data_IF_388436865277
#
_entry.id   IF_388436865277
#
_cell.length_a   1.000
_cell.length_b   1.000
_cell.length_c   1.000
_cell.angle_alpha   90.00
_cell.angle_beta   90.00
_cell.angle_gamma   90.00
#
_symmetry.space_group_name_H-M   'P 1'
#
loop_
_entity.id
_entity.type
_entity.pdbx_description
1 polymer ?
#
# COMPACT_ATOMS: atom_id res chain seq x y z
N UNK A 1 -5.61 -18.01 -7.73
CA UNK A 1 -5.02 -16.49 -6.73
C UNK A 1 -5.77 -15.84 -8.05
N UNK A 2 -6.43 -15.17 -8.03
CA UNK A 2 -7.15 -14.15 -9.05
C UNK A 2 -5.81 -13.13 -9.20
N UNK A 3 -5.21 -13.59 -10.43
CA UNK A 3 -3.77 -12.52 -10.61
C UNK A 3 -4.36 -11.39 -11.09
N UNK A 4 -5.94 -11.04 -11.36
CA UNK A 4 -6.29 -9.46 -11.92
C UNK A 4 -6.36 -8.80 -10.58
N UNK A 5 -6.63 -9.32 -9.53
CA UNK A 5 -6.74 -8.53 -8.18
C UNK A 5 -5.32 -8.57 -7.67
N UNK A 6 -4.93 -9.15 -7.69
CA UNK A 6 -3.50 -8.80 -7.35
C UNK A 6 -3.21 -7.67 -8.15
N UNK A 7 -2.70 -7.12 -8.84
CA UNK A 7 -2.45 -6.18 -9.98
C UNK A 7 -3.05 -5.04 -9.69
N UNK A 8 -4.94 -5.14 -9.14
CA UNK A 8 -5.81 -4.30 -9.30
C UNK A 8 -5.20 -3.37 -7.64
N UNK A 9 -4.82 -3.93 -6.86
CA UNK A 9 -5.01 -3.68 -5.51
C UNK A 9 -3.20 -3.14 -5.03
N UNK A 10 -2.45 -2.90 -6.43
CA UNK A 10 -1.30 -2.66 -6.34
C UNK A 10 -0.93 -1.02 -6.18
N UNK A 11 0.04 -0.77 -4.98
CA UNK A 11 0.16 0.50 -5.01
C UNK A 11 2.00 0.74 -5.50
N UNK A 12 2.31 0.91 -6.60
CA UNK A 12 3.50 1.50 -6.95
C UNK A 12 4.47 2.36 -6.28
N UNK A 13 3.99 3.80 -5.34
CA UNK A 13 4.36 4.24 -4.95
C UNK A 13 5.12 3.92 -3.85
N UNK A 14 4.42 3.40 -2.80
CA UNK A 14 4.76 2.36 -1.61
C UNK A 14 5.56 1.37 -1.88
N UNK A 15 5.57 0.73 -2.85
CA UNK A 15 6.40 -0.41 -3.41
C UNK A 15 7.78 0.31 -3.41
N UNK A 16 8.04 1.03 -4.69
CA UNK A 16 9.21 2.05 -4.74
C UNK A 16 9.64 2.36 -3.18
N UNK A 17 8.87 3.20 -2.80
CA UNK A 17 9.88 3.83 -1.03
C UNK A 17 10.64 2.67 -0.77
N UNK A 18 9.53 1.27 -0.10
CA UNK A 18 9.70 0.31 0.43
C UNK A 18 11.09 -0.61 -0.34
N UNK A 19 10.88 -0.76 -1.39
CA UNK A 19 12.45 -1.17 -2.39
C UNK A 19 13.85 -0.12 -2.42
N UNK A 20 13.72 0.76 -2.35
CA UNK A 20 14.45 1.71 -2.52
C UNK A 20 15.24 1.55 -1.38
N UNK A 21 14.13 1.68 -0.25
CA UNK A 21 14.50 1.81 1.49
C UNK A 21 15.36 1.01 1.41
N UNK A 22 14.52 -0.56 1.07
CA UNK A 22 15.62 -2.16 1.60
C UNK A 22 17.07 -1.99 1.14
N UNK A 23 17.07 -1.22 -0.19
CA UNK A 23 18.22 -1.26 -0.98
C UNK A 23 18.95 -0.75 -0.18
N UNK A 24 18.74 0.81 -0.12
CA UNK A 24 19.97 2.17 0.29
C UNK A 24 19.88 0.99 1.84
N UNK A 25 19.44 0.66 2.90
CA UNK A 25 19.40 -0.15 4.04
C UNK A 25 21.07 -0.84 4.03
N UNK A 26 20.62 -2.02 2.95
CA UNK A 26 21.71 -3.07 3.24
C UNK A 26 22.49 -2.27 2.24
N UNK A 27 22.81 -1.61 1.04
CA UNK A 27 24.12 -0.56 0.56
C UNK A 27 24.82 -0.30 1.73
N UNK A 28 23.83 0.74 2.25
CA UNK A 28 25.04 1.47 3.60
C UNK A 28 25.40 0.65 5.23
N UNK A 29 24.65 -0.57 5.37
CA UNK A 29 25.21 -1.77 6.64
C UNK A 29 26.40 -1.79 6.11
N UNK A 30 26.56 -2.32 4.75
CA UNK A 30 27.30 -2.90 4.37
C UNK A 30 29.02 -2.35 3.74
N UNK A 31 28.24 -0.63 3.40
CA UNK A 31 29.52 0.42 3.10
C UNK A 31 29.82 0.71 4.91
N UNK A 32 28.90 0.94 6.13
CA UNK A 32 29.50 1.08 7.31
C UNK A 32 30.27 -0.48 7.85
N UNK A 33 30.15 -1.66 7.59
CA UNK A 33 30.70 -3.06 7.35
C UNK A 33 32.16 -2.77 7.23
N UNK A 34 32.91 -1.99 5.84
CA UNK A 34 33.56 -2.08 5.28
C UNK A 34 34.24 -2.64 4.51
N UNK A 35 32.62 -3.78 3.88
CA UNK A 35 32.60 -4.78 2.78
C UNK A 35 32.66 -4.30 2.14
N UNK A 36 32.30 -3.04 1.68
CA UNK A 36 32.33 -2.49 0.27
C UNK A 36 32.62 -1.12 0.00
N UNK A 37 33.44 -0.38 -0.99
CA UNK A 37 34.54 0.70 -1.29
C UNK A 37 33.64 1.88 -1.98
N UNK A 38 32.68 2.02 -2.30
CA UNK A 38 32.08 3.01 -3.02
C UNK A 38 31.53 4.22 -2.33
N UNK A 39 31.53 5.02 -2.96
CA UNK A 39 31.69 6.70 -2.72
C UNK A 39 30.06 6.52 -1.93
N UNK A 40 29.59 6.83 -1.24
CA UNK A 40 28.33 7.46 -0.64
C UNK A 40 27.10 7.73 -1.66
N UNK A 41 27.64 8.91 -2.62
CA UNK A 41 26.70 9.07 -3.28
C UNK A 41 25.94 7.75 -4.31
N UNK A 42 27.34 7.14 -4.56
CA UNK A 42 26.74 5.77 -4.89
C UNK A 42 25.38 4.95 -4.38
N UNK A 43 25.57 4.56 -2.85
CA UNK A 43 25.14 3.95 -1.62
C UNK A 43 23.74 4.67 -1.67
N UNK A 44 23.59 6.03 -1.76
CA UNK A 44 22.43 6.98 -1.63
C UNK A 44 21.40 6.53 -3.11
N UNK A 45 22.39 5.55 -4.25
CA UNK A 45 21.23 5.64 -4.89
C UNK A 45 20.40 5.40 -5.39
N UNK A 46 19.11 4.35 -4.38
CA UNK A 46 18.23 4.07 -4.52
C UNK A 46 17.11 5.24 -4.01
N UNK A 47 17.77 5.94 -3.23
CA UNK A 47 17.42 7.17 -1.93
C UNK A 47 16.90 7.81 -3.58
N UNK A 48 18.26 8.50 -4.54
CA UNK A 48 17.76 9.45 -5.54
C UNK A 48 17.03 8.62 -6.59
N UNK A 49 16.39 7.61 -6.89
CA UNK A 49 16.13 6.95 -7.82
C UNK A 49 14.56 6.83 -7.61
N UNK A 50 14.30 7.21 -6.04
CA UNK A 50 13.22 7.35 -5.46
C UNK A 50 12.46 8.79 -5.30
N UNK A 51 13.45 9.95 -5.11
CA UNK A 51 13.20 11.31 -5.22
C UNK A 51 12.72 11.78 -6.66
N UNK A 52 13.65 11.49 -8.13
CA UNK A 52 13.48 11.81 -8.85
C UNK A 52 12.45 11.15 -9.68
N UNK A 53 11.84 10.07 -9.08
CA UNK A 53 10.48 9.33 -9.38
C UNK A 53 9.57 10.62 -9.08
N UNK A 54 9.49 11.14 -7.85
CA UNK A 54 8.55 12.24 -7.05
C UNK A 54 8.17 13.10 -7.98
N UNK A 55 9.63 13.56 -8.42
CA UNK A 55 9.71 14.86 -9.17
C UNK A 55 9.00 14.89 -10.39
N UNK A 56 9.51 13.97 -10.58
CA UNK A 56 8.75 13.46 -12.54
C UNK A 56 7.44 13.17 -12.26
N UNK A 57 6.89 12.44 -11.35
CA UNK A 57 5.60 12.42 -11.03
C UNK A 57 4.98 13.68 -11.12
N UNK A 58 5.51 14.51 -10.25
CA UNK A 58 4.93 15.78 -9.49
C UNK A 58 4.91 16.93 -11.02
N UNK A 59 5.62 16.69 -11.51
CA UNK A 59 5.91 17.88 -13.05
C UNK A 59 5.03 17.30 -14.05
N UNK A 60 4.97 15.91 -13.89
CA UNK A 60 3.68 15.79 -15.44
C UNK A 60 2.46 15.69 -14.64
N UNK A 61 2.03 15.65 -13.80
CA UNK A 61 1.05 16.04 -13.06
C UNK A 61 0.37 17.07 -12.94
N UNK A 62 1.83 18.67 -12.78
CA UNK A 62 1.70 19.80 -13.06
C UNK A 62 1.29 20.09 -14.33
N UNK A 63 1.69 19.39 -15.20
CA UNK A 63 1.66 19.73 -16.84
C UNK A 63 0.45 19.24 -17.24
N UNK A 64 -0.27 17.97 -16.32
CA UNK A 64 -1.52 17.48 -16.97
C UNK A 64 -2.70 18.90 -16.59
N UNK A 65 -2.52 19.22 -14.99
CA UNK A 65 -3.15 20.10 -14.25
C UNK A 65 -3.23 21.42 -15.58
N UNK A 66 -2.27 22.02 -15.49
CA UNK A 66 -2.16 23.35 -16.66
C UNK A 66 -3.02 22.63 -18.18
N UNK A 67 -2.84 21.71 -18.82
CA UNK A 67 -3.73 21.32 -20.33
C UNK A 67 -4.97 21.18 -19.95
N UNK A 68 -5.46 20.47 -18.64
CA UNK A 68 -7.07 20.52 -18.76
C UNK A 68 -7.67 21.34 -17.29
N UNK A 69 -8.15 22.69 -17.54
CA UNK A 69 -8.37 23.39 -16.60
C UNK A 69 -9.84 22.62 -16.61
N UNK A 70 -10.51 22.14 -16.89
CA UNK A 70 -11.43 21.40 -16.57
C UNK A 70 -11.90 20.66 -14.94
N UNK A 71 -10.57 20.32 -14.99
CA UNK A 71 -10.09 19.76 -13.36
C UNK A 71 -10.31 20.55 -12.11
N UNK A 72 -10.30 21.87 -11.93
CA UNK A 72 -10.36 22.96 -11.29
C UNK A 72 -12.15 22.97 -10.78
N UNK A 73 -12.73 22.15 -11.62
CA UNK A 73 -14.07 22.27 -11.06
C UNK A 73 -15.08 21.25 -10.35
N UNK A 74 -14.02 20.07 -10.28
CA UNK A 74 -13.84 18.82 -9.67
C UNK A 74 -13.51 19.31 -8.12
N UNK A 75 -13.83 19.75 -6.79
CA UNK A 75 -13.75 19.85 -5.64
C UNK A 75 -12.93 18.90 -5.31
N UNK A 76 -12.90 17.51 -5.42
CA UNK A 76 -11.65 16.43 -5.46
C UNK A 76 -10.88 16.64 -5.84
N UNK A 77 -10.55 16.83 -7.45
CA UNK A 77 -9.62 16.76 -8.00
C UNK A 77 -8.39 18.36 -7.51
N UNK A 78 -8.87 19.22 -6.91
CA UNK A 78 -8.38 20.03 -6.47
C UNK A 78 -7.87 19.95 -5.41
N UNK A 79 -8.17 19.11 -4.67
CA UNK A 79 -7.52 18.64 -3.43
C UNK A 79 -6.68 17.57 -3.03
N UNK A 80 -6.04 16.74 -4.16
CA UNK A 80 -5.73 15.98 -4.61
C UNK A 80 -4.53 16.23 -5.39
N UNK A 81 -4.47 17.65 -5.94
CA UNK A 81 -3.70 18.38 -6.83
C UNK A 81 -2.40 19.03 -5.66
N UNK A 82 -3.23 20.02 -4.86
CA UNK A 82 -2.48 20.16 -3.47
C UNK A 82 -1.96 19.42 -2.44
N UNK A 83 -2.17 18.25 -2.24
CA UNK A 83 -1.78 16.78 -1.89
C UNK A 83 -0.45 17.02 -2.07
N UNK A 84 -0.76 16.52 -3.85
CA UNK A 84 0.80 16.30 -4.67
C UNK A 84 1.76 17.69 -4.59
N UNK A 85 1.44 18.73 -4.14
CA UNK A 85 2.22 19.47 -4.38
C UNK A 85 2.78 19.59 -2.78
N UNK A 86 2.57 19.86 -1.52
CA UNK A 86 2.50 19.66 -0.51
C UNK A 86 3.22 18.21 -0.62
N UNK A 87 3.62 17.31 -0.58
CA UNK A 87 4.08 16.25 -1.21
C UNK A 87 5.65 16.54 -1.32
N UNK A 88 5.31 17.00 -2.78
CA UNK A 88 6.50 17.20 -3.77
C UNK A 88 7.82 18.34 -2.89
N UNK A 89 7.04 19.23 -2.01
CA UNK A 89 7.30 19.97 -1.01
C UNK A 89 8.38 19.50 0.01
N UNK A 90 7.37 18.27 0.54
CA UNK A 90 8.03 18.17 1.53
C UNK A 90 9.10 17.16 0.98
N UNK A 91 9.11 16.18 -0.26
CA UNK A 91 10.56 15.56 -0.64
C UNK A 91 11.63 16.14 -1.17
N UNK A 92 11.18 17.33 -1.47
CA UNK A 92 12.40 17.94 -1.72
C UNK A 92 13.06 18.73 -0.47
N UNK A 93 12.79 19.19 0.23
CA UNK A 93 13.59 19.44 1.76
C UNK A 93 13.80 18.37 2.15
N UNK A 94 13.65 16.75 2.21
CA UNK A 94 13.58 15.87 2.56
C UNK A 94 15.04 15.43 1.76
N UNK A 95 14.73 15.51 0.47
CA UNK A 95 15.95 15.43 -0.66
C UNK A 95 17.09 16.40 -0.45
N UNK A 96 17.31 17.78 0.07
CA UNK A 96 17.85 18.63 1.02
C UNK A 96 18.87 18.21 1.93
N UNK A 97 17.61 17.38 2.92
CA UNK A 97 18.90 16.67 4.17
C UNK A 97 19.19 15.49 3.64
N UNK A 98 18.78 14.59 2.77
CA UNK A 98 19.62 13.38 2.10
C UNK A 98 20.86 13.78 1.39
N UNK A 99 21.07 14.63 0.81
CA UNK A 99 22.44 15.79 0.23
C UNK A 99 22.96 16.05 1.54
N UNK A 100 22.61 16.57 2.21
CA UNK A 100 23.55 17.59 3.12
C UNK A 100 24.26 16.10 4.01
N UNK A 101 23.59 15.05 4.32
CA UNK A 101 24.17 14.04 5.11
C UNK A 101 24.59 13.12 3.88
N UNK A 102 25.02 12.81 2.89
CA UNK A 102 25.75 12.46 1.78
C UNK A 102 27.00 13.20 1.79
N UNK A 103 26.78 14.28 1.60
CA UNK A 103 28.02 15.50 1.97
C UNK A 103 29.00 15.01 2.82
N UNK A 104 28.06 15.06 4.42
CA UNK A 104 29.00 15.07 5.30
C UNK A 104 29.68 13.82 5.68
N UNK A 105 28.99 12.56 4.73
CA UNK A 105 29.31 11.16 5.05
C UNK A 105 31.04 11.34 4.40
N UNK A 106 30.33 11.60 3.05
CA UNK A 106 31.48 11.50 2.35
C UNK A 106 33.38 12.75 2.90
N UNK A 107 32.82 14.10 3.00
CA UNK A 107 33.83 14.66 2.94
C UNK A 107 33.78 14.62 4.38
N UNK A 108 33.01 14.60 5.40
CA UNK A 108 33.41 15.03 7.17
C UNK A 108 32.92 16.49 6.85
N UNK A 109 32.87 17.32 6.52
CA UNK A 109 32.83 18.85 6.29
C UNK A 109 31.08 18.97 6.86
N UNK A 110 31.21 20.17 7.79
CA UNK A 110 30.15 20.48 8.22
C UNK A 110 29.83 20.22 9.79
N UNK A 111 28.75 20.28 10.43
CA UNK A 111 28.31 20.16 11.69
C UNK A 111 26.93 19.40 11.35
N UNK A 112 26.30 17.99 12.09
CA UNK A 112 24.85 17.67 12.49
C UNK A 112 24.17 18.68 12.49
N UNK A 113 23.98 19.63 13.44
CA UNK A 113 23.26 20.19 13.31
C UNK A 113 23.02 20.83 12.37
N UNK A 114 23.69 21.46 11.65
CA UNK A 114 23.16 22.43 10.07
C UNK A 114 23.11 21.32 9.34
N UNK A 115 23.11 19.42 9.46
CA UNK A 115 22.47 19.31 8.19
C UNK A 115 21.29 18.16 8.66
N UNK A 116 20.89 18.33 9.94
CA UNK A 116 19.49 18.26 10.38
C UNK A 116 18.80 19.08 10.34
N UNK A 117 19.05 20.66 9.93
CA UNK A 117 17.80 21.44 10.23
C UNK A 117 16.98 21.74 8.69
N UNK A 118 17.09 20.57 8.08
CA UNK A 118 15.87 20.48 6.86
C UNK A 118 15.11 19.71 7.49
N UNK A 119 15.78 18.59 8.47
CA UNK A 119 14.95 17.39 8.70
C UNK A 119 13.83 17.75 9.71
N UNK A 120 14.46 18.60 10.81
CA UNK A 120 13.81 19.85 11.86
C UNK A 120 12.53 20.76 11.70
N UNK A 121 13.14 21.62 10.21
CA UNK A 121 11.90 21.79 9.25
C UNK A 121 10.68 21.38 9.04
N UNK A 122 10.72 20.26 8.45
CA UNK A 122 10.11 19.12 8.21
C UNK A 122 9.12 19.01 9.23
N UNK A 123 9.31 18.63 10.14
CA UNK A 123 8.76 17.78 11.85
C UNK A 123 7.61 19.19 11.86
N UNK A 124 8.21 20.59 12.06
CA UNK A 124 7.28 21.56 12.17
C UNK A 124 6.63 21.64 11.21
N UNK A 125 6.89 21.80 9.62
CA UNK A 125 5.92 21.99 9.15
C UNK A 125 4.91 20.67 9.16
N UNK A 126 5.01 19.32 9.15
CA UNK A 126 4.69 18.35 9.25
C UNK A 126 3.08 18.50 9.91
N UNK A 127 3.53 19.06 11.42
CA UNK A 127 2.13 19.37 12.25
C UNK A 127 1.01 20.01 11.70
N UNK A 128 1.38 21.29 10.77
CA UNK A 128 0.44 21.88 10.11
C UNK A 128 -0.05 20.93 8.46
N UNK A 129 0.70 20.09 7.95
CA UNK A 129 -0.19 18.88 7.08
C UNK A 129 -0.80 18.24 7.58
N UNK A 130 -0.29 17.87 8.86
CA UNK A 130 -1.21 16.36 9.24
C UNK A 130 -2.90 17.33 9.69
N UNK A 131 -2.36 18.51 10.00
CA UNK A 131 -3.83 19.18 10.38
C UNK A 131 -5.17 19.22 9.10
N UNK A 132 -4.12 19.57 8.14
CA UNK A 132 -4.72 20.10 6.68
C UNK A 132 -5.23 17.89 6.06
N UNK A 133 -4.47 17.15 6.69
CA UNK A 133 -4.21 16.10 5.70
C UNK A 133 -5.57 15.29 6.84
N UNK A 134 -5.97 15.32 7.91
CA UNK A 134 -6.75 15.03 8.84
C UNK A 134 -8.54 15.73 7.78
N UNK A 135 -8.39 17.11 7.91
CA UNK A 135 -9.12 17.76 7.28
C UNK A 135 -10.01 17.48 6.22
N UNK A 136 -9.24 16.77 5.49
CA UNK A 136 -8.94 16.49 3.81
C UNK A 136 -9.21 14.85 3.75
N UNK A 137 -9.60 14.19 4.89
CA UNK A 137 -9.24 12.65 4.67
C UNK A 137 -8.48 11.85 3.65
N UNK A 138 -7.31 12.98 3.68
CA UNK A 138 -5.89 12.30 3.30
C UNK A 138 -5.04 11.52 4.21
N UNK A 139 -4.08 10.49 3.81
CA UNK A 139 -3.36 9.55 4.45
C UNK A 139 -2.12 10.64 5.12
N UNK A 140 -1.42 11.01 6.35
CA UNK A 140 -0.37 11.32 6.73
C UNK A 140 0.59 10.40 7.30
N UNK A 141 0.90 9.74 6.64
CA UNK A 141 1.89 8.64 7.00
C UNK A 141 3.51 9.08 7.36
N UNK A 142 4.05 9.64 6.19
CA UNK A 142 5.35 10.69 6.31
C UNK A 142 5.01 12.26 7.30
N UNK A 143 4.64 12.67 7.25
CA UNK A 143 4.07 13.60 8.10
C UNK A 143 4.11 13.35 9.28
N UNK A 144 3.42 12.71 9.94
CA UNK A 144 3.29 12.17 11.09
C UNK A 144 4.50 11.49 11.54
N UNK A 145 5.07 10.97 11.46
CA UNK A 145 6.36 10.03 11.75
C UNK A 145 7.23 11.22 11.74
N UNK A 146 7.78 12.53 10.82
CA UNK A 146 8.17 13.38 10.77
C UNK A 146 7.91 14.17 12.21
N UNK A 147 6.55 14.47 12.64
CA UNK A 147 6.06 15.27 13.38
C UNK A 147 6.15 14.79 14.85
N UNK A 148 5.95 13.46 14.91
CA UNK A 148 6.77 12.80 16.59
C UNK A 148 8.08 12.40 16.68
N UNK A 149 8.80 12.46 15.97
CA UNK A 149 10.38 12.55 15.76
C UNK A 149 10.96 13.79 15.43
N UNK A 150 10.04 14.75 15.92
CA UNK A 150 11.20 15.90 16.08
C UNK A 150 12.14 16.36 17.28
N UNK A 151 11.52 15.45 18.78
CA UNK A 151 12.51 15.66 19.33
C UNK A 151 14.27 14.50 18.81
N UNK A 152 13.64 13.56 18.74
CA UNK A 152 14.62 12.37 17.92
C UNK A 152 16.06 13.17 17.01
N UNK A 153 15.02 14.31 16.13
CA UNK A 153 16.05 14.64 15.19
C UNK A 153 17.40 15.29 15.49
N UNK A 154 16.41 15.90 16.78
CA UNK A 154 17.21 17.00 17.77
C UNK A 154 18.29 16.49 18.57
N UNK A 155 18.00 15.15 18.96
CA UNK A 155 18.94 14.25 19.69
C UNK A 155 20.43 13.69 18.90
N UNK A 156 19.72 13.10 17.78
CA UNK A 156 20.65 12.99 16.53
C UNK A 156 21.46 13.42 16.57
N UNK A 157 21.11 14.94 15.90
CA UNK A 157 21.95 15.77 15.60
C UNK A 157 23.09 16.25 16.60
N UNK A 158 22.43 16.39 18.37
CA UNK A 158 23.83 16.83 19.16
C UNK A 158 24.34 15.93 19.65
N UNK A 159 23.71 14.80 19.32
CA UNK A 159 24.62 13.46 19.78
C UNK A 159 25.66 13.24 19.30
N UNK A 160 25.35 13.26 17.35
CA UNK A 160 26.31 13.34 16.51
C UNK A 160 27.62 14.02 16.60
N UNK A 161 27.22 15.33 16.99
CA UNK A 161 28.18 16.49 16.75
C UNK A 161 29.12 16.29 18.14
N UNK A 162 28.94 15.35 19.04
CA UNK A 162 29.39 15.23 20.57
C UNK A 162 28.79 16.06 21.36
N UNK A 163 27.72 16.96 21.07
CA UNK A 163 27.56 17.54 22.45
C UNK A 163 27.16 17.45 23.25
N UNK A 164 26.28 16.29 23.30
CA UNK A 164 25.74 15.25 24.67
C UNK A 164 26.40 14.17 24.43
N UNK A 165 26.53 13.77 25.78
CA UNK A 165 27.50 12.31 26.58
C UNK A 165 26.65 11.39 26.61
N UNK A 166 25.11 11.71 26.11
CA UNK A 166 24.12 10.44 26.50
C UNK A 166 24.13 9.40 25.69
N UNK A 167 23.30 7.92 26.30
CA UNK A 167 24.07 6.96 25.62
C UNK A 167 22.91 7.10 24.21
N UNK A 168 23.03 6.17 23.39
CA UNK A 168 22.31 5.79 22.01
C UNK A 168 20.61 5.82 22.59
N UNK A 169 20.45 4.28 23.77
CA UNK A 169 19.01 4.51 24.39
C UNK A 169 18.64 5.72 24.50
N UNK A 170 18.25 6.55 25.41
CA UNK A 170 18.26 7.84 25.69
C UNK A 170 17.90 8.72 24.66
N UNK A 171 18.54 8.43 23.64
CA UNK A 171 19.00 9.24 22.19
C UNK A 171 17.50 8.73 21.35
N UNK A 172 17.55 7.32 21.48
CA UNK A 172 16.09 7.31 20.65
C UNK A 172 14.63 6.86 21.55
N UNK A 173 14.86 7.65 22.55
CA UNK A 173 13.49 7.63 23.36
C UNK A 173 11.77 8.08 22.83
N UNK A 174 12.10 9.04 21.79
CA UNK A 174 11.11 9.08 20.84
C UNK A 174 10.71 7.86 20.00
N UNK A 175 11.35 7.30 19.50
CA UNK A 175 11.29 5.96 18.69
C UNK A 175 10.66 4.67 19.64
N UNK A 176 11.34 4.75 20.63
CA UNK A 176 10.45 3.66 21.83
C UNK A 176 9.14 4.40 22.14
N UNK A 177 8.57 5.65 22.57
CA UNK A 177 7.37 5.45 22.52
C UNK A 177 6.13 5.13 21.44
N UNK A 178 7.25 5.41 19.95
CA UNK A 178 6.71 5.64 18.96
C UNK A 178 5.98 3.45 19.03
N UNK A 179 7.35 3.11 19.05
CA UNK A 179 7.00 1.66 19.15
C UNK A 179 6.42 1.16 20.42
N UNK A 180 6.10 1.18 21.51
CA UNK A 180 5.35 0.75 22.46
C UNK A 180 4.07 0.82 21.64
N UNK A 181 4.22 2.05 21.21
CA UNK A 181 2.17 2.07 21.12
C UNK A 181 2.01 1.75 19.98
N UNK A 182 2.79 1.33 19.26
CA UNK A 182 2.75 0.31 17.69
C UNK A 182 2.26 -0.86 18.48
N UNK A 183 3.24 -1.96 19.24
CA UNK A 183 3.14 -2.75 19.75
C UNK A 183 1.66 -3.06 20.40
N UNK A 184 1.09 -1.82 21.45
CA UNK A 184 -0.54 -1.93 21.62
C UNK A 184 -1.37 -1.71 20.44
N UNK A 185 -1.31 -1.72 19.13
CA UNK A 185 -1.78 -1.69 18.16
C UNK A 185 -1.62 -2.89 17.76
N UNK A 186 -0.61 -3.50 17.66
CA UNK A 186 -0.23 -5.27 16.85
C UNK A 186 -1.08 -5.92 18.30
N UNK A 187 -0.81 -5.87 19.73
CA UNK A 187 -1.85 -6.79 20.20
C UNK A 187 -3.45 -6.69 20.61
N UNK A 188 -3.67 -5.37 19.94
CA UNK A 188 -5.30 -5.32 19.72
C UNK A 188 -5.51 -5.87 18.75
N UNK A 189 -4.54 -6.02 17.12
CA UNK A 189 -4.91 -6.39 16.58
C UNK A 189 -5.14 -8.10 16.10
N UNK A 190 -3.67 -8.72 17.12
CA UNK A 190 -4.09 -10.29 17.32
C UNK A 190 -4.92 -10.86 18.13
N UNK A 191 -5.77 -9.90 19.41
CA UNK A 191 -6.30 -10.19 20.03
C UNK A 191 -7.90 -10.02 18.95
N UNK A 192 -8.37 -8.94 18.52
CA UNK A 192 -9.64 -8.72 17.67
C UNK A 192 -9.53 -9.85 16.43
N UNK A 193 -8.45 -10.69 15.83
CA UNK A 193 -8.51 -11.30 15.27
C UNK A 193 -8.61 -12.76 15.61
N UNK A 194 -8.21 -12.83 16.88
CA UNK A 194 -8.84 -14.33 17.68
C UNK A 194 -10.01 -14.23 17.95
N UNK A 195 -10.32 -12.94 18.29
CA UNK A 195 -12.36 -13.13 19.04
C UNK A 195 -12.89 -13.42 17.53
N UNK A 196 -12.68 -12.68 16.37
CA UNK A 196 -13.14 -13.44 14.84
C UNK A 196 -12.68 -14.53 14.61
N UNK A 197 -12.30 -15.36 14.59
CA UNK A 197 -11.36 -16.96 14.53
C UNK A 197 -12.70 -17.15 15.42
N UNK A 198 -13.07 -16.95 16.18
CA UNK A 198 -13.69 -17.69 17.45
C UNK A 198 -15.20 -17.57 17.16
N UNK A 199 -15.91 -16.28 16.62
CA UNK A 199 -17.22 -16.04 16.32
C UNK A 199 -17.98 -16.91 14.72
N UNK A 200 -18.64 -18.19 15.26
CA UNK A 200 -19.12 -18.80 14.41
C UNK A 200 -19.68 -18.11 12.97
N UNK A 201 -20.13 -16.58 13.35
CA UNK A 201 -21.20 -15.64 12.31
C UNK A 201 -20.77 -15.29 11.45
N UNK A 202 -19.30 -15.17 11.62
CA UNK A 202 -18.52 -13.90 10.45
C UNK A 202 -18.04 -14.36 9.35
N UNK A 203 -18.09 -13.71 8.60
CA UNK A 203 -17.70 -14.48 6.69
C UNK A 203 -16.38 -14.75 6.76
N UNK A 204 -16.14 -15.50 6.21
CA UNK A 204 -14.86 -16.78 6.52
C UNK A 204 -13.66 -15.54 5.02
N UNK A 205 -14.21 -14.66 4.82
CA UNK A 205 -13.22 -13.68 3.72
C UNK A 205 -12.91 -12.63 5.10
N UNK A 206 -13.43 -12.06 5.78
CA UNK A 206 -13.46 -10.77 6.76
C UNK A 206 -12.15 -11.63 7.48
N UNK A 207 -13.00 -12.96 8.26
CA UNK A 207 -11.98 -13.87 9.27
C UNK A 207 -10.20 -13.48 8.61
N UNK A 208 -10.11 -13.93 6.98
CA UNK A 208 -8.94 -14.62 6.82
C UNK A 208 -7.88 -12.73 6.31
N UNK A 209 -9.04 -11.91 6.16
CA UNK A 209 -8.30 -10.80 6.37
C UNK A 209 -7.58 -10.09 7.58
N UNK A 210 -8.90 -10.27 8.68
CA UNK A 210 -8.30 -9.72 9.82
C UNK A 210 -7.02 -10.74 11.00
N UNK A 211 -7.17 -11.86 10.23
CA UNK A 211 -5.78 -12.83 10.33
C UNK A 211 -4.73 -12.39 9.76
N UNK A 212 -4.92 -12.66 8.38
CA UNK A 212 -3.54 -11.93 7.67
C UNK A 212 -2.98 -10.32 8.34
N UNK A 213 -4.14 -9.34 8.29
CA UNK A 213 -3.29 -8.24 8.62
C UNK A 213 -2.55 -7.88 10.09
N UNK A 214 -3.62 -9.21 11.42
CA UNK A 214 -2.44 -9.04 12.41
C UNK A 214 -1.24 -9.70 12.38
N UNK A 215 -0.91 -10.57 11.20
CA UNK A 215 0.48 -11.71 11.29
C UNK A 215 0.94 -10.19 10.16
N UNK A 216 0.84 -9.71 9.73
CA UNK A 216 1.20 -8.57 8.82
C UNK A 216 2.00 -7.53 9.93
N UNK A 217 1.20 -6.94 10.44
CA UNK A 217 1.69 -5.94 11.59
C UNK A 217 2.86 -6.52 12.84
N UNK A 218 2.28 -7.57 13.06
CA UNK A 218 3.73 -8.66 14.20
C UNK A 218 4.70 -8.60 13.04
N UNK A 219 4.83 -8.99 11.62
CA UNK A 219 6.43 -9.25 10.93
C UNK A 219 6.90 -7.98 10.62
N UNK A 220 6.19 -6.90 11.16
CA UNK A 220 6.46 -5.95 10.78
C UNK A 220 7.01 -4.79 12.03
N UNK A 221 6.17 -4.84 13.18
CA UNK A 221 6.64 -3.75 14.35
C UNK A 221 8.04 -4.74 15.08
N UNK A 222 7.78 -6.05 14.65
CA UNK A 222 8.53 -6.82 16.49
C UNK A 222 9.94 -7.04 15.24
N UNK A 223 10.42 -6.82 14.25
CA UNK A 223 11.43 -7.13 13.59
C UNK A 223 12.22 -5.31 13.81
N UNK A 224 11.06 -4.14 13.68
CA UNK A 224 11.98 -3.11 13.55
C UNK A 224 12.45 -2.82 15.19
N UNK A 225 11.52 -3.39 16.36
CA UNK A 225 12.03 -3.00 18.08
C UNK A 225 13.17 -3.85 18.15
N UNK A 226 13.22 -5.22 17.30
CA UNK A 226 14.21 -5.74 17.71
C UNK A 226 15.68 -5.47 16.79
N UNK A 227 15.54 -4.69 15.61
CA UNK A 227 16.80 -3.66 14.96
C UNK A 227 16.76 -2.61 15.95
N UNK A 228 16.16 -1.90 16.36
CA UNK A 228 16.20 -1.05 17.20
C UNK A 228 17.12 -0.68 18.93
N UNK A 229 16.48 -2.03 19.32
CA UNK A 229 17.63 -2.46 20.48
C UNK A 229 19.03 -3.09 19.83
N UNK A 230 18.83 -3.45 19.00
CA UNK A 230 20.32 -3.75 18.27
C UNK A 230 21.33 -2.77 17.81
N UNK A 231 20.25 -1.81 17.58
CA UNK A 231 21.64 -0.50 16.91
C UNK A 231 21.57 -0.05 18.08
N UNK A 232 20.83 0.42 19.13
CA UNK A 232 21.29 0.98 20.42
C UNK A 232 22.48 0.80 21.19
N UNK A 233 22.38 -1.10 21.03
CA UNK A 233 23.60 -1.12 22.17
C UNK A 233 24.95 -1.46 20.80
N UNK A 234 24.77 -1.47 19.73
CA UNK A 234 26.14 -1.11 19.01
C UNK A 234 26.59 -0.04 18.67
N UNK A 235 25.54 1.15 18.81
CA UNK A 235 26.08 2.28 18.76
C UNK A 235 26.57 2.37 20.23
N UNK A 236 26.45 2.03 21.07
CA UNK A 236 26.91 2.29 22.57
C UNK A 236 28.10 1.73 22.98
N UNK A 237 28.41 0.75 21.99
CA UNK A 237 30.06 -0.24 21.77
C UNK A 237 29.76 -1.61 22.72
N UNK A 238 28.05 -1.85 23.19
CA UNK A 238 27.95 -3.18 24.00
C UNK A 238 28.03 -4.76 23.16
N UNK A 239 27.80 -4.13 21.57
CA UNK A 239 27.99 -5.57 20.83
C UNK A 239 29.14 -5.31 19.63
N UNK A 240 29.50 -6.60 19.61
CA UNK A 240 30.74 -6.69 18.03
C UNK A 240 29.95 -7.20 17.05
N UNK A 241 28.35 -7.38 17.01
CA UNK A 241 28.19 -7.50 15.58
C UNK A 241 28.43 -7.02 14.53
N UNK A 242 28.29 -7.18 12.88
CA UNK A 242 28.17 -6.32 12.27
C UNK A 242 26.82 -5.54 11.70
N UNK A 243 26.78 -4.36 10.95
CA UNK A 243 26.05 -3.41 10.58
C UNK A 243 24.86 -4.23 10.03
N UNK A 244 25.46 -4.99 8.84
CA UNK A 244 24.27 -6.08 8.43
C UNK A 244 23.53 -6.88 9.53
N UNK A 245 24.12 -7.41 10.42
CA UNK A 245 24.03 -8.23 11.17
C UNK A 245 22.76 -7.64 12.19
N UNK A 246 22.75 -6.03 12.68
CA UNK A 246 22.43 -5.53 12.64
C UNK A 246 21.17 -5.20 11.94
N UNK A 247 21.23 -5.05 11.41
CA UNK A 247 19.68 -4.57 10.13
C UNK A 247 19.19 -5.61 9.82
N UNK A 248 19.46 -6.96 9.73
CA UNK A 248 18.40 -8.31 9.03
C UNK A 248 17.56 -8.20 9.84
N UNK A 249 16.87 -8.09 11.57
CA UNK A 249 15.82 -7.94 11.70
C UNK A 249 14.62 -7.01 10.48
N UNK A 250 15.35 -5.27 10.10
CA UNK A 250 14.74 -4.76 9.03
C UNK A 250 14.17 -5.27 8.03
N UNK A 251 15.30 -6.17 7.14
CA UNK A 251 14.62 -6.50 6.33
C UNK A 251 13.48 -7.23 6.23
N UNK A 252 13.05 -7.83 7.40
CA UNK A 252 11.79 -8.60 7.66
C UNK A 252 10.50 -7.79 7.59
N UNK A 253 10.75 -6.45 7.96
CA UNK A 253 9.66 -5.43 8.09
C UNK A 253 9.57 -4.83 6.69
N UNK A 254 10.89 -4.60 6.01
CA UNK A 254 10.93 -4.39 4.57
C UNK A 254 10.14 -5.38 3.73
N UNK A 255 10.42 -6.62 3.91
CA UNK A 255 10.05 -7.42 2.86
C UNK A 255 8.59 -7.55 2.97
N UNK A 256 8.14 -7.24 4.23
CA UNK A 256 6.38 -7.30 5.05
C UNK A 256 5.66 -6.12 3.78
N UNK A 257 6.80 -4.88 4.31
CA UNK A 257 5.87 -3.70 3.52
C UNK A 257 5.60 -3.95 2.37
N UNK A 258 6.86 -4.24 1.59
CA UNK A 258 6.73 -4.75 0.06
C UNK A 258 5.56 -5.65 -0.48
N UNK A 259 5.35 -6.48 0.19
CA UNK A 259 4.34 -7.77 0.31
C UNK A 259 3.30 -7.33 0.43
N UNK A 260 2.80 -5.93 1.79
CA UNK A 260 1.48 -5.30 1.63
C UNK A 260 1.45 -4.37 0.38
N UNK A 261 2.48 -4.07 -0.11
CA UNK A 261 2.03 -3.25 -1.66
C UNK A 261 1.53 -3.68 -2.39
N UNK A 262 1.23 -4.86 -2.59
CA UNK A 262 0.28 -5.85 -3.57
C UNK A 262 -1.01 -5.84 -3.11
N UNK A 263 -1.55 -5.57 -1.79
CA UNK A 263 -2.82 -5.69 -1.13
C UNK A 263 -3.54 -4.03 -0.70
N UNK A 264 -2.62 -3.11 -1.18
CA UNK A 264 -2.73 -1.88 -0.64
C UNK A 264 -3.97 -1.13 -1.40
N UNK A 265 -5.29 -1.25 -0.95
CA UNK A 265 -6.75 -0.36 -1.59
C UNK A 265 -6.13 1.34 -1.39
N UNK A 266 -6.28 1.70 -2.62
CA UNK A 266 -6.69 2.51 -3.05
C UNK A 266 -5.12 3.63 -3.10
N UNK A 267 -4.24 3.71 -4.03
CA UNK A 267 -3.26 3.77 -4.69
C UNK A 267 -3.37 5.03 -4.75
N UNK A 268 -1.99 6.65 -4.94
CA UNK A 268 -2.32 8.14 -4.94
C UNK A 268 -2.79 7.69 -6.46
N UNK A 269 -3.91 8.54 -6.16
CA UNK A 269 -5.20 8.63 -7.68
C UNK A 269 -4.09 10.02 -8.54
N UNK A 270 -2.98 10.59 -8.14
CA UNK A 270 -2.40 11.10 -9.15
C UNK A 270 -0.68 11.14 -9.65
N UNK A 271 -0.68 9.58 -9.02
CA UNK A 271 0.59 9.07 -9.59
C UNK A 271 0.80 9.21 -11.27
N UNK A 272 1.91 9.82 -11.21
CA UNK A 272 1.82 10.65 -12.63
C UNK A 272 0.91 11.72 -13.18
N UNK A 273 -0.17 12.08 -12.62
CA UNK A 273 -1.41 12.17 -13.01
C UNK A 273 -2.54 11.58 -13.93
N UNK A 274 -2.39 10.35 -13.34
CA UNK A 274 -3.28 9.14 -13.73
C UNK A 274 -3.79 8.47 -12.97
N UNK A 275 -5.17 9.20 -13.69
CA UNK A 275 -6.77 9.10 -13.14
C UNK A 275 -7.41 7.62 -13.19
N UNK A 276 -6.32 6.82 -13.23
CA UNK A 276 -6.83 5.07 -13.23
C UNK A 276 -5.68 4.47 -12.37
N UNK A 277 -6.22 3.23 -12.19
CA UNK A 277 -5.38 2.13 -11.54
C UNK A 277 -3.86 2.05 -12.25
N UNK A 278 -2.92 1.98 -11.72
CA UNK A 278 -1.97 1.72 -12.25
C UNK A 278 -1.54 0.86 -13.16
N UNK A 279 -2.37 -0.13 -12.57
CA UNK A 279 -1.82 -1.44 -13.58
C UNK A 279 -3.14 -1.13 -14.47
N UNK A 280 -4.16 -1.08 -14.60
CA UNK A 280 -5.03 -0.60 -15.81
C UNK A 280 -4.65 0.00 -16.93
N UNK A 281 -3.80 1.11 -16.02
CA UNK A 281 -3.02 2.30 -16.95
C UNK A 281 -1.64 1.22 -18.06
N UNK A 282 -1.20 0.83 -17.18
CA UNK A 282 -0.23 -0.21 -17.78
C UNK A 282 -0.43 -1.13 -19.07
N UNK A 283 -1.83 -2.01 -18.46
CA UNK A 283 -1.93 -2.83 -19.26
C UNK A 283 -2.99 -2.21 -20.93
N UNK A 284 -3.49 -1.23 -20.60
CA UNK A 284 -3.48 -0.20 -21.50
C UNK A 284 -2.65 0.65 -22.73
N UNK A 285 -1.48 0.65 -22.09
CA UNK A 285 0.04 0.86 -22.47
C UNK A 285 1.01 -0.38 -23.38
N UNK A 286 0.48 -1.06 -22.67
CA UNK A 286 1.09 -2.69 -23.03
C UNK A 286 0.42 -3.39 -23.45
N UNK A 287 -0.51 -3.44 -24.80
CA UNK A 287 -1.53 -4.92 -25.37
C UNK A 287 -0.85 -6.21 -24.76
N UNK A 288 0.00 -6.31 -25.36
CA UNK A 288 1.43 -7.64 -24.86
C UNK A 288 0.66 -8.03 -23.62
N UNK A 289 1.15 -7.28 -22.97
CA UNK A 289 0.62 -7.47 -21.30
C UNK A 289 -0.91 -7.82 -20.86
N UNK A 290 -1.69 -7.58 -21.70
CA UNK A 290 -2.96 -7.18 -21.74
C UNK A 290 -3.18 -9.03 -22.14
N UNK A 291 -2.47 -9.57 -23.20
CA UNK A 291 -3.24 -10.56 -23.50
C UNK A 291 -2.50 -12.00 -22.59
N UNK A 292 -1.32 -11.48 -21.74
CA UNK A 292 -0.95 -12.69 -20.81
C UNK A 292 -2.08 -12.09 -19.46
N UNK A 293 -2.22 -11.18 -19.25
CA UNK A 293 -3.59 -10.99 -17.91
C UNK A 293 -4.77 -11.76 -18.61
N UNK A 294 -5.26 -11.78 -19.95
CA UNK A 294 -6.67 -12.40 -19.96
C UNK A 294 -6.62 -13.77 -20.22
N UNK A 295 -5.14 -14.44 -19.82
CA UNK A 295 -5.59 -15.83 -19.66
C UNK A 295 -5.76 -16.70 -18.11
N UNK A 296 -6.81 -16.40 -17.73
CA UNK A 296 -7.54 -16.68 -16.60
C UNK A 296 -7.31 -18.06 -16.74
N UNK A 297 -6.50 -19.20 -15.62
CA UNK A 297 -6.47 -20.61 -15.59
C UNK A 297 -8.07 -20.66 -15.34
N UNK A 298 -8.76 -21.02 -15.72
CA UNK A 298 -10.46 -21.93 -15.54
C UNK A 298 -9.41 -23.43 -14.75
N UNK A 299 -9.54 -23.07 -13.39
CA UNK A 299 -9.55 -24.70 -12.90
C UNK A 299 -10.50 -25.49 -12.98
N UNK A 300 -10.71 -26.39 -14.14
CA UNK A 300 -12.32 -27.45 -13.91
C UNK A 300 -11.65 -28.25 -13.26
N UNK A 301 -11.64 -28.29 -11.97
CA UNK A 301 -11.77 -29.28 -11.08
C UNK A 301 -13.07 -30.80 -11.30
N UNK A 302 -12.78 -31.31 -12.85
CA UNK A 302 -13.11 -32.62 -13.03
C UNK A 302 -13.16 -33.40 -11.56
N UNK A 303 -14.79 -33.73 -11.17
CA UNK A 303 -14.99 -34.85 -10.80
C UNK A 303 -16.33 -35.57 -10.85
N UNK A 304 -16.60 -35.93 -11.90
CA UNK A 304 -17.81 -36.63 -12.24
C UNK A 304 -17.62 -37.79 -12.03
N UNK A 305 -18.33 -38.51 -11.75
CA UNK A 305 -18.54 -40.00 -11.43
C UNK A 305 -19.15 -40.37 -10.05
N UNK A 306 -20.10 -41.02 -9.75
CA UNK A 306 -20.77 -42.16 -9.00
C UNK A 306 -22.43 -42.23 -8.68
N UNK A 307 -23.11 -42.96 -9.72
CA UNK A 307 -24.10 -43.00 -9.83
C UNK A 307 -24.62 -44.23 -8.25
N UNK A 308 -25.64 -43.65 -7.94
CA UNK A 308 -26.49 -45.24 -7.28
C UNK A 308 -28.13 -44.87 -7.69
N UNK A 309 -28.83 -45.35 -8.58
CA UNK A 309 -30.36 -45.90 -8.30
C UNK A 309 -31.22 -45.65 -7.36
N UNK A 310 -32.36 -45.07 -6.91
CA UNK A 310 -33.80 -45.74 -6.36
C UNK A 310 -34.81 -45.50 -6.93
N UNK A 311 -35.70 -46.53 -7.57
CA UNK A 311 -36.84 -46.46 -7.71
C UNK A 311 -37.95 -46.52 -7.18
N UNK A 312 -38.73 -46.16 -7.21
CA UNK A 312 -40.45 -46.06 -6.17
C UNK A 312 -41.60 -45.75 -6.46
N UNK A 313 -42.36 -46.38 -6.84
CA UNK A 313 -43.85 -46.67 -6.74
C UNK A 313 -44.54 -45.06 -6.75
N UNK A 314 -45.25 -44.90 -8.07
CA UNK A 314 -47.00 -45.24 -8.04
C UNK A 314 -48.20 -45.11 -7.30
N UNK A 315 -49.24 -44.45 -7.73
CA UNK A 315 -50.61 -44.36 -7.69
C UNK A 315 -51.40 -42.93 -8.94
N UNK A 316 -51.76 -43.36 -9.55
CA UNK A 316 -53.24 -43.33 -10.29
C UNK A 316 -54.33 -42.73 -9.20
N UNK A 317 -55.26 -41.95 -9.18
CA UNK A 317 -56.11 -42.68 -10.55
C UNK A 317 -57.39 -41.51 -10.36
N UNK A 318 -57.70 -41.37 -11.46
CA UNK A 318 -58.93 -40.02 -11.99
C UNK A 318 -60.74 -40.79 -11.37
N UNK A 319 -61.78 -40.21 -11.78
CA UNK A 319 -62.48 -39.17 -12.79
C UNK A 319 -63.52 -38.40 -12.66
N UNK A 320 -63.94 -37.42 -13.52
CA UNK A 320 -65.18 -36.91 -13.02
C UNK A 320 -65.69 -36.24 -12.45
N UNK A 321 -66.82 -35.09 -12.54
CA UNK A 321 -67.54 -34.48 -13.00
C UNK A 321 -68.24 -32.97 -13.19
N UNK A 322 -68.85 -32.44 -13.97
CA UNK A 322 -70.22 -31.77 -14.88
C UNK A 322 -70.26 -30.79 -13.85
N UNK A 323 -70.93 -29.01 -14.25
CA UNK A 323 -71.56 -29.17 -15.32
C UNK A 323 -71.93 -27.42 -15.54
N UNK A 324 -71.68 -26.55 -16.21
CA UNK A 324 -72.79 -25.51 -17.16
C UNK A 324 -73.43 -23.92 -15.92
N UNK A 325 -72.74 -23.13 -16.45
CA UNK A 325 -73.76 -21.70 -16.65
C UNK A 325 -73.32 -20.60 -16.21
N UNK A 326 -73.52 -19.60 -17.22
CA UNK A 326 -73.42 -18.13 -18.06
C UNK A 326 -72.47 -17.14 -16.78
N UNK A 327 -72.52 -15.67 -17.54
CA UNK A 327 -71.61 -14.88 -16.89
C UNK A 327 -72.82 -13.66 -16.49
N UNK A 328 -72.15 -12.57 -16.56
CA UNK A 328 -70.98 -11.57 -16.14
C UNK A 328 -71.30 -10.83 -14.89
N UNK A 329 -70.48 -9.57 -14.61
CA UNK A 329 -68.94 -9.13 -14.88
C UNK A 329 -68.31 -8.11 -13.67
N UNK A 330 -67.18 -7.86 -13.83
CA UNK A 330 -66.04 -6.93 -12.57
C UNK A 330 -65.24 -7.10 -11.69
N UNK A 331 -64.60 -7.38 -12.04
CA UNK A 331 -63.23 -6.62 -11.58
C UNK A 331 -61.41 -6.85 -11.79
N UNK A 332 -60.89 -5.76 -12.29
CA UNK A 332 -59.70 -5.31 -12.50
C UNK A 332 -58.33 -6.79 -11.66
N UNK A 333 -57.47 -7.09 -12.56
CA UNK A 333 -55.95 -6.59 -12.29
C UNK A 333 -54.98 -7.04 -13.39
N UNK A 334 -54.20 -6.21 -13.53
CA UNK A 334 -53.27 -6.42 -14.92
C UNK A 334 -52.12 -7.69 -14.14
N UNK A 335 -51.39 -8.43 -15.01
CA UNK A 335 -49.86 -8.80 -14.66
C UNK A 335 -49.76 -9.13 -16.48
N UNK A 336 -48.06 -9.77 -16.40
CA UNK A 336 -47.48 -9.15 -17.49
C UNK A 336 -47.24 -11.10 -18.42
N UNK A 337 -47.00 -10.96 -19.64
CA UNK A 337 -46.50 -12.07 -20.09
C UNK A 337 -45.09 -12.29 -20.23
N UNK A 338 -44.57 -13.21 -19.27
CA UNK A 338 -43.14 -13.27 -19.54
C UNK A 338 -42.95 -14.63 -20.56
N UNK A 339 -42.26 -14.25 -21.81
CA UNK A 339 -42.29 -15.20 -23.01
C UNK A 339 -40.71 -16.10 -22.79
N UNK A 340 -40.83 -17.71 -22.68
CA UNK A 340 -39.63 -17.97 -23.01
C UNK A 340 -38.71 -17.67 -24.40
N UNK A 341 -38.00 -17.71 -24.32
CA UNK A 341 -36.83 -17.85 -25.48
C UNK A 341 -35.32 -18.30 -25.07
N UNK A 342 -35.55 -19.82 -25.69
CA UNK A 342 -34.59 -21.07 -25.94
C UNK A 342 -32.80 -20.42 -25.80
N UNK A 343 -32.30 -20.72 -25.43
CA UNK A 343 -30.52 -20.49 -25.23
C UNK A 343 -30.29 -21.32 -26.10
N UNK A 344 -29.24 -20.65 -27.22
CA UNK A 344 -28.65 -21.66 -28.09
C UNK A 344 -26.64 -21.39 -27.69
N UNK A 345 -26.22 -22.31 -27.49
CA UNK A 345 -25.07 -23.18 -27.25
C UNK A 345 -24.75 -23.03 -28.38
N UNK A 346 -23.54 -22.55 -28.88
CA UNK A 346 -22.68 -22.41 -30.18
C UNK A 346 -22.54 -21.13 -30.96
N UNK A 347 -21.17 -19.98 -30.70
CA UNK A 347 -20.84 -19.13 -31.59
C UNK A 347 -19.41 -18.59 -30.79
N UNK A 348 -18.43 -18.68 -31.49
CA UNK A 348 -17.16 -18.32 -31.67
C UNK A 348 -16.87 -16.96 -31.29
N UNK A 349 -16.43 -16.28 -29.78
CA UNK A 349 -16.84 -14.58 -29.77
C UNK A 349 -16.13 -14.27 -29.99
N UNK A 350 -15.85 -13.62 -31.19
CA UNK A 350 -15.09 -12.59 -31.71
C UNK A 350 -14.87 -11.17 -30.84
N UNK A 351 -14.27 -10.34 -30.02
CA UNK A 351 -14.06 -9.14 -29.30
C UNK A 351 -14.39 -7.91 -30.36
N UNK A 352 -15.67 -7.40 -30.29
CA UNK A 352 -15.97 -6.24 -30.42
C UNK A 352 -15.00 -5.04 -30.35
N UNK A 353 -13.73 -4.52 -31.11
CA UNK A 353 -13.10 -3.13 -30.76
C UNK A 353 -14.36 -2.13 -31.02
N UNK A 354 -14.68 -2.00 -30.24
CA UNK A 354 -15.53 -0.54 -30.32
C UNK A 354 -13.89 0.32 -30.10
N UNK A 355 -14.07 1.18 -31.51
CA UNK A 355 -13.24 2.33 -31.72
C UNK A 355 -14.46 3.55 -31.69
N UNK A 356 -14.11 3.91 -30.37
CA UNK A 356 -14.87 5.37 -30.23
C UNK A 356 -13.33 6.10 -30.62
N UNK A 357 -14.31 7.04 -31.77
CA UNK A 357 -13.47 7.81 -32.46
C UNK A 357 -13.80 9.55 -31.45
N UNK A 358 -12.43 10.07 -31.30
CA UNK A 358 -12.32 11.11 -30.83
C UNK A 358 -13.53 12.48 -31.05
N UNK A 359 -14.12 12.88 -30.12
CA UNK A 359 -14.22 14.72 -29.96
C UNK A 359 -13.86 15.33 -28.69
#
# INVERSE_FOLDING_TARGET
>A
MNLQKLFQDFNPSKFIVHTSLMIFTALFALRLDGSLDWSYWTVFSPIWFWKTMVIFGAAVGSYVWWRYPHFRLEGEAYVHYKAMLISLALHLILLMFELLVCDKLQSGRHLWILVFIPLIFISIVSIAVCIWAVKHDRSFELELFCAVNMLQFIFLALRLDEFTSWSWEVVFVPLWIVMCLSLVGVLYTIIFAGILLRTPQVNARQRRTSFNSAVAYTFLVIPILIFQVLLTNKLDGDISMTYIGVASPLFISFLTLILMSFSAKGGNRWWFGIRKDFCHFLLGMFPFLQEYANIAYRTDGGSSGMGSGSAGSVEASGPMTAAIGGPPPNSRTRQDKSNKKQTDVTKPVVPIVSIETPD
#
